data_IF_182515978015
#
_entry.id   IF_182515978015
#
_cell.length_a   1.000
_cell.length_b   1.000
_cell.length_c   1.000
_cell.angle_alpha   90.00
_cell.angle_beta   90.00
_cell.angle_gamma   90.00
#
_symmetry.space_group_name_H-M   'P 1'
#
loop_
_entity.id
_entity.type
_entity.pdbx_description
1 polymer ?
#
# COMPACT_ATOMS: atom_id res chain seq x y z
N UNK A 1 13.95 13.13 -1.08
CA UNK A 1 13.55 11.63 -1.53
C UNK A 1 12.66 11.18 -2.31
N UNK A 2 12.94 10.66 -3.29
CA UNK A 2 12.63 10.40 -4.58
C UNK A 2 11.65 8.65 -4.30
N UNK A 3 10.66 9.07 -3.34
CA UNK A 3 10.09 7.77 -3.48
C UNK A 3 8.66 7.77 -4.99
N UNK A 4 9.01 5.75 -5.68
CA UNK A 4 7.97 5.27 -6.49
C UNK A 4 6.46 6.07 -6.45
N UNK A 5 6.44 6.72 -7.48
CA UNK A 5 5.11 6.94 -7.76
C UNK A 5 4.37 5.62 -7.49
N UNK A 6 4.39 4.72 -7.78
CA UNK A 6 3.57 3.35 -7.75
C UNK A 6 4.30 2.12 -7.14
N UNK A 7 3.37 1.65 -6.46
CA UNK A 7 3.73 0.11 -5.58
C UNK A 7 2.60 -1.19 -5.92
N UNK A 8 2.81 -2.56 -5.97
CA UNK A 8 1.99 -3.12 -5.75
C UNK A 8 2.18 -3.89 -4.73
N UNK A 9 0.89 -3.69 -4.03
CA UNK A 9 0.51 -4.58 -2.56
C UNK A 9 -0.10 -6.35 -2.42
N UNK A 10 0.90 -7.24 -2.97
CA UNK A 10 0.67 -8.70 -3.09
C UNK A 10 -0.02 -9.18 -1.66
N UNK A 11 -1.92 -8.82 -1.66
CA UNK A 11 -2.53 -10.27 -0.48
C UNK A 11 -2.86 -11.71 -1.37
N UNK A 12 -2.56 -12.29 0.31
CA UNK A 12 -3.04 -14.11 -0.13
C UNK A 12 -4.42 -14.09 0.11
N UNK A 13 -4.92 -14.51 -1.10
CA UNK A 13 -6.46 -14.74 -0.50
C UNK A 13 -6.77 -16.39 -0.68
N UNK A 14 -7.22 -16.83 0.16
CA UNK A 14 -7.12 -18.40 0.73
C UNK A 14 -7.74 -18.70 -0.24
N UNK A 15 -8.72 -18.38 -1.28
CA UNK A 15 -9.87 -19.06 -1.70
C UNK A 15 -9.41 -18.36 -4.10
N UNK A 16 -8.45 -18.28 -3.90
CA UNK A 16 -7.73 -17.05 -5.39
C UNK A 16 -6.62 -16.96 -5.16
N UNK A 17 -5.56 -17.16 -6.49
CA UNK A 17 -4.28 -17.22 -6.53
C UNK A 17 -4.05 -15.47 -5.81
N UNK A 18 -2.79 -15.24 -5.80
CA UNK A 18 -2.27 -13.67 -5.03
C UNK A 18 -3.26 -12.54 -5.78
N UNK A 19 -3.62 -11.75 -4.88
CA UNK A 19 -4.24 -10.59 -5.22
C UNK A 19 -3.56 -9.44 -5.20
N UNK A 20 -2.68 -9.09 -6.57
CA UNK A 20 -1.94 -7.70 -6.34
C UNK A 20 -2.85 -6.26 -6.76
N UNK A 21 -2.73 -5.53 -5.74
CA UNK A 21 -3.32 -4.18 -5.82
C UNK A 21 -2.25 -3.35 -6.12
N UNK A 22 -2.62 -2.80 -7.49
CA UNK A 22 -1.69 -1.14 -7.33
C UNK A 22 -2.36 -0.28 -6.75
N UNK A 23 -1.34 0.42 -6.01
CA UNK A 23 -1.55 1.66 -5.31
C UNK A 23 -0.49 2.79 -5.54
N UNK A 24 -1.09 4.35 -5.63
CA UNK A 24 -0.52 5.33 -5.99
C UNK A 24 -0.10 5.96 -4.77
N UNK A 25 0.82 6.90 -5.27
CA UNK A 25 1.87 7.82 -4.30
C UNK A 25 0.60 9.22 -4.09
N UNK A 26 -0.03 9.64 -3.08
CA UNK A 26 -1.34 10.41 -2.81
C UNK A 26 0.18 11.86 -2.17
N UNK A 27 -0.48 12.55 -1.77
CA UNK A 27 0.25 14.17 -1.38
C UNK A 27 0.00 13.90 0.37
N UNK A 28 -0.39 13.03 0.64
CA UNK A 28 -0.52 12.46 2.30
C UNK A 28 0.84 12.13 2.67
N UNK A 29 1.20 11.95 4.01
CA UNK A 29 1.93 11.50 4.58
C UNK A 29 1.82 10.70 6.07
N UNK A 30 2.04 9.20 6.23
CA UNK A 30 1.42 8.87 6.81
C UNK A 30 2.39 9.38 8.71
N UNK A 31 1.76 8.38 9.58
CA UNK A 31 2.37 8.71 11.44
C UNK A 31 3.94 8.89 10.79
N UNK A 32 4.78 7.27 9.89
CA UNK A 32 5.94 7.14 10.17
C UNK A 32 7.05 8.43 9.74
N UNK A 33 6.03 9.60 8.55
CA UNK A 33 6.78 10.49 8.32
C UNK A 33 6.92 10.32 6.36
N UNK A 34 6.28 8.74 6.20
CA UNK A 34 6.52 8.52 4.87
C UNK A 34 5.25 8.80 3.65
N UNK A 35 5.83 9.16 2.72
CA UNK A 35 4.18 9.49 1.48
C UNK A 35 2.87 8.09 1.90
N UNK A 36 2.15 8.32 2.18
CA UNK A 36 0.97 7.29 1.92
C UNK A 36 0.60 6.88 0.28
N UNK A 37 0.36 6.12 -0.01
CA UNK A 37 -0.09 5.04 -1.38
C UNK A 37 -1.55 4.91 -0.75
N UNK A 38 -2.49 4.71 -2.10
CA UNK A 38 -3.85 4.66 -2.32
C UNK A 38 -3.90 3.75 -3.31
N UNK A 39 -5.08 2.84 -3.74
CA UNK A 39 -5.53 2.12 -5.08
C UNK A 39 -6.74 3.39 -5.54
N UNK A 40 -7.25 2.31 -7.01
CA UNK A 40 -8.04 3.39 -7.06
C UNK A 40 -9.78 3.87 -6.83
N UNK A 41 -9.64 2.89 -5.81
CA UNK A 41 -11.23 2.72 -5.01
C UNK A 41 -10.85 3.41 -3.64
N UNK A 42 -10.00 3.84 -2.87
CA UNK A 42 -9.20 3.99 -1.94
C UNK A 42 -9.64 3.21 -0.63
N UNK A 43 -10.08 2.00 -0.87
CA UNK A 43 -9.58 1.28 0.01
C UNK A 43 -8.61 0.70 0.84
N UNK A 44 -7.88 0.59 -0.13
CA UNK A 44 -6.53 -0.20 0.21
C UNK A 44 -5.35 1.63 0.40
N UNK A 45 -4.72 1.50 1.39
CA UNK A 45 -4.36 3.02 1.89
C UNK A 45 -3.03 2.39 2.61
N UNK A 46 -1.52 2.54 2.33
CA UNK A 46 -0.48 1.93 2.97
C UNK A 46 0.53 3.57 3.28
N UNK A 47 1.12 3.42 4.05
CA UNK A 47 2.37 4.14 4.13
C UNK A 47 3.23 3.31 3.99
N UNK A 48 4.32 3.73 2.73
CA UNK A 48 5.96 2.99 2.56
C UNK A 48 6.77 3.45 2.71
N UNK A 49 7.70 2.74 3.09
CA UNK A 49 8.62 3.70 3.36
C UNK A 49 10.03 3.60 2.45
N UNK A 50 11.01 4.46 2.59
CA UNK A 50 12.15 3.86 1.51
C UNK A 50 12.45 2.72 1.78
N UNK A 51 12.37 1.94 2.21
CA UNK A 51 13.47 0.57 2.49
C UNK A 51 12.16 -0.56 1.87
N UNK A 52 11.24 0.06 2.02
CA UNK A 52 9.93 -1.05 1.24
C UNK A 52 8.93 -1.57 2.81
N UNK A 53 8.88 -0.91 3.76
CA UNK A 53 8.61 -1.29 4.86
C UNK A 53 6.86 -0.68 4.72
N UNK A 54 5.72 -1.45 4.70
CA UNK A 54 4.78 -0.85 5.10
C UNK A 54 3.66 -1.33 6.01
N UNK A 55 2.91 -0.02 6.01
CA UNK A 55 2.26 0.28 7.09
C UNK A 55 0.68 0.67 6.74
N UNK A 56 -0.21 -0.47 7.09
CA UNK A 56 -1.16 -0.43 6.22
C UNK A 56 -2.39 0.56 7.01
N UNK A 57 -2.70 1.74 6.09
CA UNK A 57 -3.88 2.43 7.16
C UNK A 57 -5.14 1.95 6.68
N UNK A 58 -6.07 2.01 7.68
CA UNK A 58 -7.87 1.65 7.36
C UNK A 58 -8.08 2.89 6.85
N UNK A 59 -9.31 2.92 5.41
CA UNK A 59 -9.87 4.05 5.08
C UNK A 59 -11.02 4.48 6.07
N UNK A 60 -11.68 3.02 7.12
CA UNK A 60 -12.42 3.84 7.98
C UNK A 60 -12.32 3.15 8.88
N UNK A 61 -13.41 3.42 10.03
CA UNK A 61 -13.41 2.53 11.31
C UNK A 61 -13.93 1.23 11.68
N UNK A 62 -12.73 0.36 12.21
CA UNK A 62 -12.83 -0.97 12.34
C UNK A 62 -13.01 -1.96 11.06
N UNK A 63 -11.82 -1.08 9.83
CA UNK A 63 -11.50 -2.23 9.31
C UNK A 63 -9.78 -2.88 9.67
N UNK A 64 -9.90 -4.24 9.61
CA UNK A 64 -8.06 -4.57 10.10
C UNK A 64 -7.80 -4.78 8.56
N UNK A 65 -7.22 -3.81 8.04
CA UNK A 65 -6.75 -4.30 6.50
C UNK A 65 -5.44 -5.52 7.03
N UNK A 66 -5.55 -6.21 5.96
CA UNK A 66 -5.08 -7.77 5.62
C UNK A 66 -3.10 -7.31 5.78
N UNK A 67 -2.47 -8.06 6.13
CA UNK A 67 -1.09 -7.29 5.85
C UNK A 67 -0.28 -7.76 4.08
N UNK A 68 -0.18 -7.10 3.46
CA UNK A 68 0.37 -7.71 2.35
C UNK A 68 1.66 -8.54 2.41
N UNK A 69 1.49 -9.25 1.68
CA UNK A 69 2.46 -10.45 1.79
C UNK A 69 3.94 -10.08 1.41
N UNK A 70 3.75 -9.13 0.10
CA UNK A 70 4.82 -8.82 -1.03
C UNK A 70 4.46 -7.46 -1.23
N UNK A 71 5.52 -6.36 -1.44
CA UNK A 71 5.36 -5.32 -1.80
C UNK A 71 6.39 -4.90 -3.16
N UNK A 72 6.37 -4.30 -4.12
CA UNK A 72 6.94 -4.20 -5.44
C UNK A 72 6.58 -3.12 -5.61
N UNK A 73 7.99 -2.20 -6.13
CA UNK A 73 8.07 -1.28 -6.85
C UNK A 73 8.09 -1.29 -8.22
N UNK A 74 6.82 -0.56 -8.92
CA UNK A 74 6.25 -0.38 -10.14
C UNK A 74 7.73 0.42 -10.98
N UNK A 75 8.29 0.31 -11.76
CA UNK A 75 9.36 1.59 -12.34
C UNK A 75 8.98 1.09 -13.45
N UNK A 76 7.91 2.12 -14.09
CA UNK A 76 8.23 2.05 -15.62
C UNK A 76 9.12 2.89 -16.36
#
# INVERSE_FOLDING_TARGET
MDYPETYELVFHAAAVEDDAVLVHRTDRAGAGGYPIYQDETGIVRAEISADGEVRMVASGGHQTPDIPLAVRCVRR
#
